data_IF_350077631359
#
_entry.id   IF_350077631359
#
_cell.length_a   1.000
_cell.length_b   1.000
_cell.length_c   1.000
_cell.angle_alpha   90.00
_cell.angle_beta   90.00
_cell.angle_gamma   90.00
#
_symmetry.space_group_name_H-M   'P 1'
#
loop_
_entity.id
_entity.type
_entity.pdbx_description
1 polymer ?
#
# COMPACT_ATOMS: atom_id res chain seq x y z
N UNK A 1 6.80 0.76 -17.40
CA UNK A 1 6.14 1.29 -16.86
C UNK A 1 4.45 1.97 -17.21
N UNK A 2 3.98 2.15 -18.18
CA UNK A 2 2.59 2.91 -18.54
C UNK A 2 1.67 1.18 -18.13
N UNK A 3 2.72 0.31 -19.38
CA UNK A 3 1.76 -1.00 -19.12
C UNK A 3 1.74 -1.84 -18.22
N UNK A 4 2.69 -1.37 -17.05
CA UNK A 4 2.74 -2.06 -15.92
C UNK A 4 1.76 -1.19 -15.11
N UNK A 5 1.74 -0.06 -14.59
CA UNK A 5 0.92 0.92 -14.43
C UNK A 5 -0.99 -0.11 -14.31
N UNK A 6 -0.63 0.01 -15.54
CA UNK A 6 -1.88 -0.60 -15.91
C UNK A 6 -2.82 -1.58 -15.75
N UNK A 7 -1.70 -2.94 -15.56
CA UNK A 7 -1.84 -3.83 -14.79
C UNK A 7 -2.28 -3.99 -13.70
N UNK A 8 -1.34 -3.22 -13.27
CA UNK A 8 -1.45 -3.05 -11.33
C UNK A 8 -3.05 -2.49 -11.01
N UNK A 9 -3.09 -1.58 -11.99
CA UNK A 9 -4.72 -0.78 -11.45
C UNK A 9 -5.81 -1.95 -11.62
N UNK A 10 -5.71 -2.54 -12.78
CA UNK A 10 -6.80 -3.61 -13.29
C UNK A 10 -6.42 -4.98 -11.99
N UNK A 11 -5.39 -5.17 -11.81
CA UNK A 11 -4.95 -6.28 -10.55
C UNK A 11 -6.02 -5.65 -9.38
N UNK A 12 -5.90 -4.31 -8.68
CA UNK A 12 -6.21 -3.68 -7.46
C UNK A 12 -7.74 -3.53 -7.51
N UNK A 13 -8.51 -3.52 -9.26
CA UNK A 13 -10.19 -3.42 -8.88
C UNK A 13 -9.81 -5.07 -8.35
N UNK A 14 -9.68 -5.76 -9.11
CA UNK A 14 -10.04 -7.46 -8.70
C UNK A 14 -9.82 -7.70 -7.28
N UNK A 15 -8.80 -7.22 -6.86
CA UNK A 15 -8.37 -7.86 -5.56
C UNK A 15 -9.82 -7.07 -4.20
N UNK A 16 -10.25 -6.02 -4.73
CA UNK A 16 -10.91 -5.83 -3.76
C UNK A 16 -12.26 -6.75 -4.07
N UNK A 17 -12.61 -8.23 -4.99
CA UNK A 17 -13.99 -8.54 -4.66
C UNK A 17 -13.13 -9.57 -4.45
N UNK A 18 -11.79 -9.97 -4.24
CA UNK A 18 -11.46 -10.67 -4.09
C UNK A 18 -11.19 -10.63 -1.92
N UNK A 19 -11.13 -10.15 -1.77
CA UNK A 19 -10.90 -9.43 -0.54
C UNK A 19 -12.56 -9.34 0.25
N UNK A 20 -13.31 -9.33 -0.40
CA UNK A 20 -15.55 -9.35 0.18
C UNK A 20 -15.48 -10.99 -0.29
N UNK A 21 -14.99 -11.96 -0.92
CA UNK A 21 -15.34 -13.44 -1.31
C UNK A 21 -14.49 -13.62 -0.24
N UNK A 22 -13.03 -13.80 0.25
CA UNK A 22 -12.97 -14.46 1.26
C UNK A 22 -13.51 -14.02 2.49
N UNK A 23 -13.58 -12.92 2.95
CA UNK A 23 -14.22 -12.63 4.10
C UNK A 23 -15.67 -13.55 4.51
N UNK A 24 -16.04 -13.09 3.52
CA UNK A 24 -17.79 -13.62 2.70
C UNK A 24 -17.99 -15.26 3.43
N UNK A 25 -16.67 -16.22 2.80
CA UNK A 25 -16.36 -17.19 2.80
C UNK A 25 -16.45 -17.85 4.50
N UNK A 26 -15.09 -17.10 4.99
CA UNK A 26 -15.09 -16.79 6.47
C UNK A 26 -16.13 -16.94 7.47
N UNK A 27 -16.87 -15.87 6.90
CA UNK A 27 -18.07 -15.24 7.78
C UNK A 27 -18.95 -16.44 7.09
N UNK A 28 -19.03 -17.94 6.55
CA UNK A 28 -20.36 -18.68 5.92
C UNK A 28 -21.21 -17.80 5.13
N UNK A 29 -20.72 -16.68 5.03
CA UNK A 29 -21.88 -16.25 4.02
C UNK A 29 -21.04 -16.03 2.37
N UNK A 30 -22.09 -16.35 1.23
CA UNK A 30 -21.85 -15.74 0.01
C UNK A 30 -20.96 -13.94 -0.19
N UNK A 31 -19.80 -14.32 -0.71
CA UNK A 31 -19.85 -12.86 -1.45
C UNK A 31 -20.34 -12.11 -2.36
N UNK A 32 -19.94 -11.17 -3.33
CA UNK A 32 -20.85 -10.56 -4.33
C UNK A 32 -20.63 -11.71 -5.21
N UNK A 33 -22.13 -11.54 -6.12
CA UNK A 33 -22.15 -13.08 -7.00
C UNK A 33 -23.47 -12.56 -7.74
N UNK A 34 -24.10 -11.31 -7.53
CA UNK A 34 -25.15 -10.82 -8.47
C UNK A 34 -24.89 -9.97 -9.56
N UNK A 35 -23.63 -9.32 -9.21
CA UNK A 35 -23.31 -8.39 -10.48
C UNK A 35 -22.31 -9.22 -11.60
N UNK A 36 -23.01 -9.26 -12.37
CA UNK A 36 -22.45 -10.03 -13.73
C UNK A 36 -22.28 -11.83 -13.42
N UNK A 37 -21.49 -11.95 -14.40
CA UNK A 37 -21.13 -13.99 -13.81
C UNK A 37 -19.95 -14.16 -12.88
N UNK A 38 -20.65 -14.76 -11.86
CA UNK A 38 -19.55 -14.85 -10.34
C UNK A 38 -19.20 -13.54 -9.85
N UNK A 39 -20.25 -12.30 -10.37
CA UNK A 39 -19.76 -11.04 -9.25
C UNK A 39 -18.74 -10.52 -9.92
N UNK A 40 -17.69 -11.15 -10.76
CA UNK A 40 -16.76 -10.00 -11.75
C UNK A 40 -16.88 -8.58 -12.04
N UNK A 41 -18.02 -8.46 -12.32
CA UNK A 41 -18.12 -7.15 -12.80
C UNK A 41 -19.02 -5.97 -11.63
N UNK A 42 -18.29 -6.43 -10.21
CA UNK A 42 -18.64 -5.55 -9.12
C UNK A 42 -17.30 -4.39 -9.10
N UNK A 43 -16.16 -4.52 -9.15
CA UNK A 43 -15.38 -3.31 -8.90
C UNK A 43 -15.91 -2.64 -10.58
N UNK A 44 -16.10 -2.58 -11.21
CA UNK A 44 -16.74 -1.74 -12.31
C UNK A 44 -17.71 -1.06 -11.83
N UNK A 45 -18.96 -2.19 -11.33
CA UNK A 45 -20.22 -1.38 -11.08
C UNK A 45 -20.19 -0.52 -9.46
N UNK A 46 -19.13 -0.58 -8.56
CA UNK A 46 -18.21 0.30 -7.35
C UNK A 46 -17.83 1.40 -8.29
N UNK A 47 -17.00 1.41 -9.26
CA UNK A 47 -16.34 2.56 -9.88
C UNK A 47 -17.10 3.53 -10.44
N UNK A 48 -18.42 2.95 -11.65
CA UNK A 48 -19.30 3.79 -12.03
C UNK A 48 -20.54 4.52 -11.00
N UNK A 49 -20.66 3.52 -9.78
CA UNK A 49 -20.86 4.35 -8.82
C UNK A 49 -20.66 5.57 -8.38
N UNK A 50 -19.37 5.28 -8.06
CA UNK A 50 -19.20 6.46 -7.32
C UNK A 50 -18.55 7.62 -8.24
N UNK A 51 -18.34 7.89 -9.71
CA UNK A 51 -18.35 8.56 -10.74
C UNK A 51 -19.76 9.52 -11.02
N UNK A 52 -20.91 8.52 -10.90
CA UNK A 52 -22.45 9.42 -10.71
C UNK A 52 -22.65 9.80 -9.61
N UNK A 53 -21.91 10.22 -8.42
CA UNK A 53 -22.09 10.36 -7.53
C UNK A 53 -21.64 12.53 -7.44
N UNK A 54 -22.65 13.06 -7.05
CA UNK A 54 -22.07 14.00 -6.69
C UNK A 54 -21.16 14.55 -5.62
N UNK A 55 -20.24 15.35 -6.05
CA UNK A 55 -19.20 16.32 -5.12
C UNK A 55 -19.95 17.11 -4.02
N UNK A 56 -19.79 16.45 -2.58
CA UNK A 56 -20.47 17.38 -1.59
C UNK A 56 -19.34 17.77 -0.92
N UNK A 57 -18.47 19.24 -1.15
CA UNK A 57 -17.67 19.92 -0.37
C UNK A 57 -18.43 20.57 0.21
N UNK A 58 -17.47 20.88 1.77
CA UNK A 58 -17.69 21.60 2.50
C UNK A 58 -17.30 23.05 2.41
N UNK A 59 -17.98 24.07 3.06
CA UNK A 59 -17.26 25.19 2.86
C UNK A 59 -15.88 25.69 3.94
N UNK A 60 -15.41 25.03 4.72
CA UNK A 60 -14.86 25.10 5.49
C UNK A 60 -13.51 24.63 4.91
N UNK A 61 -13.31 23.66 4.40
CA UNK A 61 -12.31 23.06 3.71
C UNK A 61 -11.69 23.98 2.59
N UNK A 62 -10.17 23.69 3.17
CA UNK A 62 -9.26 23.51 1.55
C UNK A 62 -9.41 22.91 0.16
N UNK A 63 -10.22 23.45 -0.91
CA UNK A 63 -10.01 22.88 -1.60
C UNK A 63 -9.32 22.65 -2.74
N UNK A 64 -8.59 23.12 -3.06
CA UNK A 64 -7.08 23.12 -3.64
C UNK A 64 -6.47 21.98 -3.23
N UNK A 65 -6.23 22.04 -1.60
CA UNK A 65 -5.59 21.19 -1.02
C UNK A 65 -5.92 19.55 -0.78
N UNK A 66 -7.19 19.71 -0.79
CA UNK A 66 -8.54 18.48 -0.77
C UNK A 66 -8.10 17.50 -1.92
N UNK A 67 -8.58 18.10 -2.82
CA UNK A 67 -8.35 17.77 -4.36
C UNK A 67 -6.45 17.44 -4.44
N UNK A 68 -5.82 17.48 -4.79
CA UNK A 68 -4.08 17.34 -4.54
C UNK A 68 -3.99 16.68 -3.82
N UNK A 69 -3.83 16.54 -2.24
CA UNK A 69 -3.41 15.85 -1.54
C UNK A 69 -3.66 13.62 -1.88
N UNK A 70 -4.53 13.48 -2.14
CA UNK A 70 -5.15 12.79 -2.55
C UNK A 70 -4.20 11.81 -3.52
N UNK A 71 -4.42 12.64 -4.77
CA UNK A 71 -3.91 12.53 -6.04
C UNK A 71 -2.22 12.42 -5.84
N UNK A 72 -1.60 12.91 -5.20
CA UNK A 72 -0.18 12.77 -4.72
C UNK A 72 0.04 11.32 -3.76
N UNK A 73 -0.85 11.07 -2.59
CA UNK A 73 -0.54 10.00 -2.08
C UNK A 73 -0.95 8.67 -3.03
N UNK A 74 -1.63 8.82 -4.09
CA UNK A 74 -1.64 7.28 -5.50
C UNK A 74 -0.20 7.70 -6.18
N UNK A 75 0.37 9.23 -6.45
CA UNK A 75 1.50 9.09 -7.38
C UNK A 75 2.58 8.15 -6.74
N UNK A 76 2.43 8.52 -5.46
CA UNK A 76 3.30 7.98 -4.28
C UNK A 76 3.55 6.33 -4.87
N UNK A 77 2.22 5.29 -4.94
CA UNK A 77 2.05 4.37 -4.92
C UNK A 77 2.56 3.95 -6.22
N UNK A 78 2.46 4.49 -6.88
CA UNK A 78 2.62 4.42 -8.26
C UNK A 78 3.91 4.29 -8.50
N UNK A 79 4.72 4.83 -7.80
CA UNK A 79 6.40 5.14 -8.22
C UNK A 79 6.90 3.86 -7.53
N UNK A 80 6.58 3.44 -6.56
CA UNK A 80 7.12 2.62 -5.71
C UNK A 80 7.19 1.38 -6.89
N UNK A 81 6.34 0.59 -8.10
CA UNK A 81 6.32 0.23 -8.73
C UNK A 81 7.82 -0.03 -9.47
N UNK A 82 8.27 0.42 -10.12
CA UNK A 82 9.27 0.03 -10.70
C UNK A 82 10.28 -0.06 -10.02
N UNK A 83 10.47 0.08 -8.70
CA UNK A 83 11.53 -0.40 -7.80
C UNK A 83 11.86 -1.59 -8.08
N UNK A 84 10.17 -2.39 -7.80
CA UNK A 84 9.88 -3.99 -7.66
C UNK A 84 10.53 -4.68 -8.95
N UNK A 85 11.60 -5.40 -8.63
CA UNK A 85 11.97 -6.68 -9.74
C UNK A 85 11.15 -7.61 -9.89
N UNK A 86 10.51 -7.80 -11.54
CA UNK A 86 9.70 -8.42 -11.67
C UNK A 86 9.95 -9.31 -12.23
N UNK A 87 10.82 -9.34 -13.18
CA UNK A 87 12.02 -10.32 -13.54
C UNK A 87 13.49 -9.93 -13.66
N UNK A 88 14.49 -10.63 -14.67
CA UNK A 88 15.68 -10.25 -14.33
C UNK A 88 15.89 -9.14 -15.03
N UNK A 89 14.90 -8.51 -15.33
CA UNK A 89 15.52 -7.10 -16.12
C UNK A 89 14.60 -6.05 -15.47
N UNK A 90 15.23 -5.50 -14.06
CA UNK A 90 14.21 -4.24 -13.96
C UNK A 90 13.86 -3.24 -14.65
N UNK A 91 13.02 -2.19 -14.79
CA UNK A 91 12.40 -1.16 -14.87
C UNK A 91 12.88 0.02 -14.47
N UNK A 92 13.56 0.04 -12.94
CA UNK A 92 14.31 0.68 -12.22
C UNK A 92 15.54 -0.33 -11.94
N UNK A 93 17.12 0.07 -12.23
CA UNK A 93 17.92 -0.34 -11.86
C UNK A 93 19.21 0.55 -11.21
N UNK A 94 18.84 0.67 -9.92
CA UNK A 94 19.73 1.43 -8.81
C UNK A 94 20.29 0.82 -7.77
N UNK A 95 21.60 1.09 -7.66
CA UNK A 95 22.48 -0.28 -6.45
C UNK A 95 21.79 0.60 -5.02
N UNK A 96 21.21 1.46 -4.82
CA UNK A 96 20.05 1.93 -3.69
C UNK A 96 18.64 1.31 -4.20
N UNK A 97 18.40 1.08 -4.29
CA UNK A 97 16.89 0.33 -4.80
C UNK A 97 16.10 0.40 -3.46
N UNK A 98 16.47 -0.30 -2.64
CA UNK A 98 15.56 -0.62 -1.21
C UNK A 98 15.66 0.92 -0.72
N UNK A 99 17.27 1.37 -0.39
CA UNK A 99 16.90 2.57 0.59
C UNK A 99 15.95 3.64 -0.20
N UNK A 100 15.63 3.48 -1.85
CA UNK A 100 14.94 4.40 -2.35
C UNK A 100 13.90 4.15 -2.44
N UNK A 101 13.27 2.95 -2.18
CA UNK A 101 11.97 2.31 -1.18
C UNK A 101 11.28 2.81 -0.13
N UNK A 102 12.57 2.91 0.88
CA UNK A 102 12.14 3.58 2.12
C UNK A 102 12.41 5.08 2.00
N UNK A 103 12.46 5.85 0.88
CA UNK A 103 12.12 7.25 1.26
C UNK A 103 10.89 7.53 0.56
N UNK A 104 10.40 7.06 -0.56
CA UNK A 104 9.03 6.89 -1.12
C UNK A 104 7.83 6.75 0.11
N UNK A 105 8.22 5.45 0.57
CA UNK A 105 6.99 4.97 2.43
C UNK A 105 7.31 6.26 3.19
N UNK A 106 8.57 6.42 3.18
CA UNK A 106 8.40 7.88 4.13
C UNK A 106 7.42 8.65 4.12
N UNK A 107 7.36 9.25 2.47
CA UNK A 107 6.77 10.43 2.03
C UNK A 107 5.67 10.04 2.17
N UNK A 108 4.52 8.81 2.19
CA UNK A 108 3.48 8.48 1.72
C UNK A 108 2.85 9.34 3.42
N UNK A 109 3.56 8.88 4.23
CA UNK A 109 3.26 9.24 5.52
C UNK A 109 2.40 11.02 6.16
N UNK A 110 3.82 11.91 5.18
CA UNK A 110 3.36 12.86 5.13
C UNK A 110 2.32 13.68 4.51
N UNK A 111 1.88 12.90 3.49
CA UNK A 111 0.09 13.32 2.38
C UNK A 111 -0.75 12.98 3.38
N UNK A 112 -0.82 11.69 4.14
CA UNK A 112 -2.04 11.11 5.07
C UNK A 112 -2.45 12.43 5.96
N UNK A 113 -0.84 12.54 6.87
CA UNK A 113 -1.18 14.14 7.49
C UNK A 113 -2.22 15.90 7.05
N UNK A 114 -1.17 15.81 5.76
CA UNK A 114 -2.02 17.01 5.11
C UNK A 114 -3.14 16.70 4.82
N UNK A 115 -3.60 15.53 4.62
CA UNK A 115 -5.38 15.07 3.76
C UNK A 115 -5.94 15.46 5.33
N UNK A 116 -5.67 14.97 6.16
CA UNK A 116 -7.02 15.02 7.84
C UNK A 116 -6.68 16.68 7.99
N UNK A 117 -5.17 17.47 7.67
CA UNK A 117 -5.62 18.67 7.94
C UNK A 117 -6.33 19.67 7.35
N UNK A 118 -6.27 19.23 5.85
CA UNK A 118 -7.63 19.77 4.60
C UNK A 118 -8.85 20.18 5.26
N UNK A 119 -9.33 18.85 5.95
CA UNK A 119 -10.57 18.87 6.44
C UNK A 119 -11.44 19.65 7.40
N UNK A 120 -10.64 20.64 7.93
CA UNK A 120 -10.88 21.66 8.70
C UNK A 120 -11.58 21.38 9.69
N UNK A 121 -11.83 19.75 10.22
CA UNK A 121 -12.03 19.12 11.48
C UNK A 121 -11.49 18.81 12.75
N UNK A 122 -11.42 19.03 14.18
CA UNK A 122 -11.05 18.64 14.55
C UNK A 122 -10.95 17.03 14.84
N UNK A 123 -12.34 15.98 14.72
CA UNK A 123 -12.19 15.04 14.40
C UNK A 123 -11.22 13.92 13.55
N UNK A 124 -11.32 14.74 12.02
CA UNK A 124 -10.72 14.20 11.54
C UNK A 124 -8.72 14.20 11.22
N UNK A 125 -8.58 15.68 11.96
CA UNK A 125 -7.22 16.26 12.36
C UNK A 125 -6.97 15.38 13.60
N UNK A 126 -7.45 14.85 14.54
CA UNK A 126 -6.88 13.68 15.62
C UNK A 126 -7.35 12.36 14.89
N UNK A 127 -7.53 11.84 13.98
CA UNK A 127 -7.90 10.61 13.78
C UNK A 127 -6.52 10.72 12.75
N UNK A 128 -6.10 11.21 11.79
CA UNK A 128 -4.68 11.95 11.07
C UNK A 128 -3.51 11.57 11.47
N UNK A 129 -4.06 12.41 12.91
CA UNK A 129 -2.51 12.36 13.77
C UNK A 129 -2.26 10.66 14.51
N UNK A 130 -3.33 10.07 14.82
CA UNK A 130 -3.07 8.63 15.16
C UNK A 130 -2.97 8.01 14.18
N UNK A 131 -2.87 7.84 13.07
CA UNK A 131 -2.81 6.91 12.25
C UNK A 131 -0.66 7.16 11.43
N UNK A 132 -0.71 8.78 11.96
CA UNK A 132 0.72 8.87 11.46
C UNK A 132 1.48 8.42 12.49
N UNK A 133 1.02 8.48 13.86
CA UNK A 133 2.14 7.94 15.00
C UNK A 133 2.03 6.35 14.66
N UNK A 134 0.89 5.55 14.67
CA UNK A 134 1.04 4.77 14.11
C UNK A 134 2.06 4.06 12.82
N UNK A 135 1.77 4.54 11.68
CA UNK A 135 2.68 4.53 10.48
C UNK A 135 4.02 4.73 10.95
N UNK A 136 4.41 5.75 11.59
CA UNK A 136 5.88 6.40 11.89
C UNK A 136 6.43 5.37 12.75
N UNK A 137 5.82 4.68 13.67
CA UNK A 137 5.91 3.67 14.59
C UNK A 137 6.21 2.43 13.93
N UNK A 138 6.00 1.88 13.31
CA UNK A 138 6.02 0.69 12.22
C UNK A 138 7.00 0.60 11.40
N UNK A 139 7.19 2.01 10.80
CA UNK A 139 8.37 2.27 9.89
C UNK A 139 9.80 2.48 10.71
N UNK A 140 9.79 2.14 11.41
CA UNK A 140 11.16 1.98 12.23
C UNK A 140 11.73 1.09 12.54
N UNK A 141 10.19 -0.14 12.30
CA UNK A 141 10.59 -1.66 13.34
C UNK A 141 10.38 -2.26 11.42
N UNK A 142 10.26 -1.74 10.27
CA UNK A 142 10.86 -2.00 8.60
C UNK A 142 11.60 -1.63 8.77
N UNK A 143 12.60 -0.24 9.01
CA UNK A 143 14.05 -0.19 8.66
C UNK A 143 14.54 -1.30 9.15
N UNK A 144 14.54 -1.20 10.73
CA UNK A 144 15.47 -2.19 10.88
C UNK A 144 15.68 -3.86 10.22
N UNK A 145 14.37 -4.42 9.86
CA UNK A 145 14.26 -5.84 9.31
C UNK A 145 14.96 -5.30 8.17
N UNK A 146 14.25 -4.41 7.09
CA UNK A 146 15.14 -4.26 5.77
C UNK A 146 16.78 -4.04 6.35
N UNK A 147 16.95 -3.69 7.18
CA UNK A 147 18.58 -3.74 7.47
C UNK A 147 19.25 -5.23 7.31
N UNK A 148 18.63 -5.77 8.39
CA UNK A 148 19.06 -7.21 8.40
C UNK A 148 19.25 -8.23 7.13
N UNK A 149 17.74 -8.00 5.91
CA UNK A 149 18.47 -8.64 5.07
C UNK A 149 19.30 -8.16 4.04
N UNK A 150 19.99 -7.06 4.61
CA UNK A 150 20.77 -5.79 3.51
C UNK A 150 22.17 -6.29 3.58
N UNK A 151 22.28 -6.91 5.12
CA UNK A 151 23.65 -7.53 5.66
C UNK A 151 23.83 -8.68 4.95
N UNK A 152 22.59 -9.80 5.09
CA UNK A 152 22.43 -11.29 4.55
C UNK A 152 23.20 -11.26 3.13
N UNK A 153 22.43 -10.10 2.41
CA UNK A 153 22.82 -10.24 0.57
C UNK A 153 23.66 -8.97 0.53
N UNK A 154 24.97 -8.66 1.42
CA UNK A 154 25.89 -7.68 1.56
C UNK A 154 25.28 -6.67 0.62
N UNK A 155 24.58 -6.17 0.18
CA UNK A 155 24.13 -5.10 -1.20
C UNK A 155 22.62 -4.69 -0.79
N UNK A 156 22.49 -3.26 -1.32
CA UNK A 156 21.12 -2.27 -1.29
C UNK A 156 20.08 -2.53 -2.09
N UNK A 157 20.96 -3.29 -3.35
CA UNK A 157 20.46 -3.35 -4.75
C UNK A 157 19.11 -4.74 -4.69
N UNK A 158 17.87 -4.48 -4.94
CA UNK A 158 16.66 -5.67 -5.07
C UNK A 158 17.43 -6.65 -5.73
N UNK A 159 17.86 -6.68 -6.82
CA UNK A 159 18.70 -7.68 -7.82
C UNK A 159 19.36 -8.66 -7.25
N UNK A 160 20.15 -7.78 -7.16
CA UNK A 160 21.57 -8.93 -5.74
C UNK A 160 20.69 -9.14 -4.88
N UNK A 161 19.91 -9.17 -4.10
CA UNK A 161 19.02 -9.56 -3.07
C UNK A 161 18.22 -10.86 -3.43
N UNK A 162 17.63 -10.94 -4.63
CA UNK A 162 16.99 -11.82 -5.32
C UNK A 162 18.15 -13.42 -5.60
N UNK A 163 19.23 -12.60 -6.03
CA UNK A 163 20.11 -13.14 -6.66
C UNK A 163 20.27 -13.90 -5.24
N UNK A 164 21.17 -13.75 -4.33
CA UNK A 164 21.07 -14.14 -2.99
C UNK A 164 20.47 -15.41 -2.34
N UNK A 165 18.84 -14.83 -2.69
CA UNK A 165 18.08 -16.16 -2.38
C UNK A 165 18.11 -17.61 -3.04
N UNK A 166 18.79 -17.49 -4.24
CA UNK A 166 18.77 -18.59 -5.19
C UNK A 166 19.35 -19.92 -4.67
N UNK A 167 20.44 -19.66 -3.38
CA UNK A 167 20.76 -21.08 -2.79
C UNK A 167 19.97 -21.61 -1.56
N UNK A 168 19.65 -20.77 -0.86
CA UNK A 168 18.86 -20.47 0.25
C UNK A 168 18.20 -19.54 0.43
N UNK A 169 16.82 -19.86 0.22
CA UNK A 169 15.34 -18.43 0.04
C UNK A 169 15.43 -18.10 1.77
N UNK A 170 15.55 -16.81 1.95
CA UNK A 170 15.45 -16.09 3.39
C UNK A 170 14.10 -16.63 3.85
N UNK A 171 13.10 -16.94 3.50
CA UNK A 171 11.71 -18.05 4.15
C UNK A 171 12.46 -19.02 5.25
N UNK A 172 13.07 -19.38 4.28
CA UNK A 172 13.73 -20.87 4.95
C UNK A 172 14.53 -20.60 6.62
N UNK A 173 15.54 -19.67 6.00
CA UNK A 173 16.47 -19.67 7.31
C UNK A 173 16.41 -18.07 8.45
N UNK A 174 15.35 -17.51 8.16
CA UNK A 174 14.49 -16.52 9.10
C UNK A 174 12.95 -16.17 8.70
N UNK A 175 12.38 -17.25 9.64
CA UNK A 175 10.66 -17.29 9.59
C UNK A 175 10.26 -16.52 10.62
N UNK A 176 10.58 -16.37 11.71
CA UNK A 176 10.32 -15.35 12.74
C UNK A 176 10.33 -13.69 11.83
N UNK A 177 11.32 -13.80 11.39
CA UNK A 177 11.47 -12.15 10.93
C UNK A 177 10.56 -11.75 10.35
N UNK A 178 9.93 -12.86 9.35
CA UNK A 178 8.90 -13.15 8.00
C UNK A 178 7.83 -12.72 9.17
N UNK A 179 7.51 -13.15 10.42
CA UNK A 179 6.28 -12.94 10.66
C UNK A 179 6.33 -11.55 11.41
N UNK A 180 7.25 -10.96 11.79
CA UNK A 180 7.40 -9.54 12.28
C UNK A 180 6.82 -8.94 11.03
N UNK A 181 7.98 -9.14 9.57
CA UNK A 181 7.55 -8.24 8.69
C UNK A 181 6.20 -8.31 8.42
N UNK A 182 5.44 -8.95 8.27
CA UNK A 182 3.79 -9.45 7.98
C UNK A 182 3.38 -8.42 9.08
N UNK A 183 3.45 -8.52 10.33
CA UNK A 183 2.61 -7.65 11.31
C UNK A 183 3.08 -6.01 11.15
N UNK A 184 4.54 -5.90 10.80
CA UNK A 184 4.49 -4.16 10.66
C UNK A 184 3.62 -3.80 9.33
N UNK A 185 4.00 -4.62 8.09
CA UNK A 185 3.53 -3.93 6.88
C UNK A 185 1.99 -3.89 7.10
N UNK A 186 1.12 -4.48 8.09
CA UNK A 186 -0.17 -4.75 8.50
C UNK A 186 -0.49 -3.34 8.83
N UNK A 187 0.21 -3.11 9.94
CA UNK A 187 0.22 -2.27 10.76
C UNK A 187 0.70 -0.55 10.02
N UNK A 188 1.42 -0.81 9.12
CA UNK A 188 1.94 0.85 8.37
C UNK A 188 0.78 0.96 7.20
N UNK A 189 0.04 -0.07 6.87
CA UNK A 189 -1.62 -0.03 5.97
C UNK A 189 -2.43 0.45 6.46
N UNK A 190 -2.57 0.66 8.05
CA UNK A 190 -3.42 1.12 8.82
C UNK A 190 -4.93 -0.09 8.66
N UNK A 191 -4.06 -1.54 8.14
CA UNK A 191 -4.98 -2.39 7.90
C UNK A 191 -5.87 -3.33 9.18
N UNK A 192 -6.47 -4.19 9.46
CA UNK A 192 -7.56 -5.16 10.55
C UNK A 192 -5.73 -6.08 10.61
N UNK A 193 -5.77 -5.88 12.21
CA UNK A 193 -6.32 -5.50 13.27
C UNK A 193 -5.82 -3.91 13.67
N UNK A 194 -5.14 -3.49 12.62
CA UNK A 194 -4.31 -1.72 13.52
C UNK A 194 -5.91 -0.45 12.76
N UNK A 195 -6.83 -1.07 12.84
CA UNK A 195 -7.69 0.01 12.09
C UNK A 195 -8.48 1.07 12.98
N UNK A 196 -7.58 1.32 13.59
CA UNK A 196 -8.74 1.80 15.08
C UNK A 196 -8.69 3.72 14.89
N UNK A 197 -7.50 4.30 14.17
CA UNK A 197 -7.03 5.83 13.84
C UNK A 197 -8.32 6.41 13.11
#
# INVERSE_FOLDING_TARGET
FIMTSISILISVAFYTILERKILGYMQIRKGPNKVGMLGILQPFSDAIKLFNKNLTTSETMNFSMMYMMPALSFSISIMIIPIITFNYYPMFDNKHSILFFFILSSLSVYFILMIGWTSNSKYCHLGAIRSVAQMISYEVSFFMIILFITILSNSYSLTQISESQMMLSFFWGNSMILIIWMISCLAETNRSPFDFA
#
